data_IF_724824822491
#
_entry.id   IF_724824822491
#
_cell.length_a   1.000
_cell.length_b   1.000
_cell.length_c   1.000
_cell.angle_alpha   90.00
_cell.angle_beta   90.00
_cell.angle_gamma   90.00
#
_symmetry.space_group_name_H-M   'P 1'
#
loop_
_entity.id
_entity.type
_entity.pdbx_description
1 polymer ?
#
# COMPACT_ATOMS: atom_id res chain seq x y z
N UNK A 1 -0.17 36.95 -1.36
CA UNK A 1 0.96 36.76 -2.35
C UNK A 1 0.19 34.82 -2.55
N UNK A 2 -0.85 34.67 -3.89
CA UNK A 2 -1.37 33.56 -4.09
C UNK A 2 0.14 32.29 -4.46
N UNK A 3 0.44 31.38 -3.84
CA UNK A 3 1.56 30.47 -4.59
C UNK A 3 0.70 29.66 -5.60
N UNK A 4 1.20 29.45 -6.58
CA UNK A 4 1.04 28.53 -7.97
C UNK A 4 0.66 26.97 -7.47
N UNK A 5 -0.40 26.48 -7.80
CA UNK A 5 -0.69 24.98 -7.85
C UNK A 5 -0.37 24.55 -8.98
N UNK A 6 0.92 23.76 -8.41
CA UNK A 6 1.40 23.41 -9.70
C UNK A 6 0.34 21.93 -10.57
N UNK A 7 -0.01 21.56 -11.89
CA UNK A 7 -0.62 21.35 -12.57
C UNK A 7 -0.36 19.79 -11.58
N UNK A 8 -2.02 19.23 -11.49
CA UNK A 8 -1.84 17.87 -11.90
C UNK A 8 -1.57 16.89 -12.54
N UNK A 9 -0.74 16.12 -12.21
CA UNK A 9 -0.02 14.89 -13.35
C UNK A 9 -1.23 14.02 -13.47
N UNK A 10 -1.24 14.09 -14.94
CA UNK A 10 -2.39 13.49 -15.31
C UNK A 10 -2.08 12.29 -15.37
N UNK A 11 -2.13 11.51 -14.36
CA UNK A 11 -1.87 9.61 -14.42
C UNK A 11 -3.30 8.77 -15.02
N UNK A 12 -2.69 8.62 -16.51
CA UNK A 12 -3.23 7.85 -17.61
C UNK A 12 -4.57 6.96 -17.00
N UNK A 13 -5.55 7.01 -17.46
CA UNK A 13 -6.64 5.65 -16.93
C UNK A 13 -6.39 4.43 -17.45
N UNK A 14 -5.90 3.55 -16.59
CA UNK A 14 -6.29 2.58 -16.40
C UNK A 14 -5.65 1.89 -14.63
N UNK A 15 -6.39 2.13 -14.05
CA UNK A 15 -6.03 2.50 -12.50
C UNK A 15 -5.90 0.92 -12.30
N UNK A 16 -4.78 0.78 -12.37
CA UNK A 16 -3.53 -0.25 -12.49
C UNK A 16 -3.57 -0.99 -10.80
N UNK A 17 -4.27 -1.78 -10.45
CA UNK A 17 -4.00 -2.28 -8.85
C UNK A 17 -2.77 -2.10 -8.47
N UNK A 18 -3.17 -1.57 -7.34
CA UNK A 18 -1.68 -1.16 -6.03
C UNK A 18 -1.64 -2.17 -5.15
N UNK A 19 -0.60 -2.76 -5.51
CA UNK A 19 0.03 -4.07 -4.67
C UNK A 19 0.67 -3.79 -3.44
N UNK A 20 -0.26 -3.59 -1.67
CA UNK A 20 0.67 -3.45 -0.82
C UNK A 20 0.73 -4.52 0.16
N UNK A 21 2.12 -4.09 0.44
CA UNK A 21 2.67 -5.42 1.78
C UNK A 21 2.36 -4.36 3.24
N UNK A 22 1.75 -5.24 4.22
CA UNK A 22 1.36 -4.20 5.27
C UNK A 22 2.23 -5.43 6.47
N UNK A 23 3.48 -3.91 6.96
CA UNK A 23 4.69 -4.26 7.76
C UNK A 23 4.46 -4.03 8.92
N UNK A 24 4.02 -4.61 10.23
CA UNK A 24 3.96 -3.99 12.02
C UNK A 24 4.00 -5.13 12.88
N UNK A 25 4.59 -4.49 13.87
CA UNK A 25 4.88 -6.14 14.74
C UNK A 25 3.37 -6.29 16.01
N UNK A 26 2.39 -5.19 15.24
CA UNK A 26 1.48 -5.49 16.69
C UNK A 26 0.21 -5.36 15.55
N UNK A 27 -0.64 -7.18 15.80
CA UNK A 27 -1.55 -7.32 15.26
C UNK A 27 -2.84 -6.90 14.97
N UNK A 28 -2.84 -5.68 15.93
CA UNK A 28 -4.18 -5.17 15.65
C UNK A 28 -3.69 -3.95 14.83
N UNK A 29 -3.18 -3.60 14.21
CA UNK A 29 -2.27 -2.71 13.43
C UNK A 29 -2.36 -3.07 11.87
N UNK A 30 -1.75 -4.13 12.01
CA UNK A 30 -1.84 -5.25 10.36
C UNK A 30 -3.62 -5.08 10.36
N UNK A 31 -3.94 -5.46 10.72
CA UNK A 31 -5.83 -6.06 10.69
C UNK A 31 -6.19 -4.81 10.25
N UNK A 32 -6.12 -3.84 10.95
CA UNK A 32 -6.64 -2.00 10.78
C UNK A 32 -6.25 -1.96 9.81
N UNK A 33 -4.70 -1.77 9.41
CA UNK A 33 -4.71 -1.25 8.07
C UNK A 33 -4.82 -2.23 7.18
N UNK A 34 -5.30 -3.05 7.02
CA UNK A 34 -5.56 -4.29 5.71
C UNK A 34 -7.04 -4.04 5.79
N UNK A 35 -8.23 -3.51 6.54
CA UNK A 35 -9.32 -3.18 6.66
C UNK A 35 -9.24 -1.95 5.94
N UNK A 36 -8.79 -1.01 6.36
CA UNK A 36 -8.58 0.82 5.67
C UNK A 36 -8.06 0.34 4.40
N UNK A 37 -7.03 -0.13 3.96
CA UNK A 37 -6.61 -0.44 1.97
C UNK A 37 -7.98 -0.99 1.72
N UNK A 38 -8.49 -2.17 1.80
CA UNK A 38 -9.90 -2.76 1.54
C UNK A 38 -11.03 -1.80 1.05
N UNK A 39 -11.50 -0.77 2.00
CA UNK A 39 -12.08 0.58 2.00
C UNK A 39 -11.58 1.54 1.03
N UNK A 40 -10.58 1.74 0.85
CA UNK A 40 -10.13 2.93 0.06
C UNK A 40 -10.86 2.77 -1.26
N UNK A 41 -11.11 3.98 -1.67
CA UNK A 41 -11.59 4.20 -2.86
C UNK A 41 -11.01 4.32 -4.36
N UNK A 42 -9.93 4.16 -3.86
CA UNK A 42 -8.72 3.50 -4.95
C UNK A 42 -8.52 1.78 -5.00
N UNK A 43 -8.04 1.74 -6.93
CA UNK A 43 -7.74 0.29 -6.64
C UNK A 43 -6.31 -0.06 -5.37
N UNK A 44 -6.54 -0.10 -5.03
CA UNK A 44 -5.23 -0.85 -3.55
C UNK A 44 -5.58 -2.42 -2.92
N UNK A 45 -4.64 -3.23 -2.86
CA UNK A 45 -5.26 -4.09 -2.67
C UNK A 45 -4.12 -4.95 -1.34
N UNK A 46 -4.32 -5.23 0.23
CA UNK A 46 -3.67 -5.41 0.84
C UNK A 46 -3.00 -7.23 0.26
N UNK A 47 -2.03 -7.22 -0.67
CA UNK A 47 -1.29 -8.72 -0.85
C UNK A 47 -1.11 -9.51 0.33
N UNK A 48 -0.60 -9.33 1.42
CA UNK A 48 0.23 -9.95 2.79
C UNK A 48 0.61 -8.78 4.03
N UNK A 49 1.18 -9.43 4.57
CA UNK A 49 1.03 -8.67 6.07
C UNK A 49 2.64 -9.65 6.66
N UNK A 50 3.42 -8.87 7.37
CA UNK A 50 4.38 -9.48 7.99
C UNK A 50 4.11 -8.87 9.37
N UNK A 51 5.19 -9.95 10.34
CA UNK A 51 5.21 -9.24 11.63
C UNK A 51 6.60 -8.69 12.08
N UNK A 52 7.96 -8.65 11.16
CA UNK A 52 8.86 -8.36 11.05
C UNK A 52 9.82 -8.30 9.73
N UNK A 53 10.82 -7.62 9.71
CA UNK A 53 11.72 -7.77 9.00
C UNK A 53 12.24 -9.22 8.18
N UNK A 54 12.29 -10.14 8.55
CA UNK A 54 12.40 -11.14 8.41
C UNK A 54 11.50 -12.05 6.92
N UNK A 55 10.33 -11.98 7.65
CA UNK A 55 9.00 -12.19 7.07
C UNK A 55 8.38 -11.18 6.10
N UNK A 56 8.85 -10.01 6.20
CA UNK A 56 8.56 -9.09 4.93
C UNK A 56 9.69 -9.37 3.79
N UNK A 57 10.75 -9.17 4.01
CA UNK A 57 11.91 -9.80 3.28
C UNK A 57 11.25 -11.18 1.79
N UNK A 58 10.88 -12.13 2.98
CA UNK A 58 10.21 -13.12 2.42
C UNK A 58 9.28 -12.69 1.67
N UNK A 59 8.18 -12.01 2.16
CA UNK A 59 7.12 -11.92 1.24
C UNK A 59 7.21 -10.57 0.08
N UNK A 60 8.02 -9.32 0.17
CA UNK A 60 8.76 -8.99 -1.02
C UNK A 60 9.09 -9.55 -1.92
N UNK A 61 9.95 -10.48 -1.60
CA UNK A 61 10.52 -11.84 -3.15
C UNK A 61 9.51 -12.58 -3.28
N UNK A 62 8.43 -13.00 -2.62
CA UNK A 62 7.29 -13.48 -3.32
C UNK A 62 6.02 -13.21 -4.07
N UNK A 63 5.87 -11.92 -3.51
CA UNK A 63 4.38 -11.16 -3.69
C UNK A 63 5.27 -10.07 -4.18
N UNK A 64 5.66 -9.50 -4.85
CA UNK A 64 6.00 -8.43 -5.58
C UNK A 64 5.25 -7.33 -5.18
N UNK A 65 5.38 -6.59 -4.32
CA UNK A 65 4.64 -5.39 -3.76
C UNK A 65 4.86 -4.35 -4.77
N UNK A 66 3.77 -3.49 -4.86
CA UNK A 66 3.91 -1.93 -5.20
C UNK A 66 5.18 -1.28 -4.51
N UNK A 67 3.76 -1.24 -3.04
CA UNK A 67 4.30 -0.10 -1.28
C UNK A 67 3.99 -1.16 -0.86
N UNK A 68 5.16 -0.64 0.23
CA UNK A 68 5.35 -1.65 1.63
C UNK A 68 4.90 -1.06 2.03
N UNK A 69 4.75 -0.54 3.59
CA UNK A 69 3.76 0.22 4.54
C UNK A 69 4.01 -0.41 5.78
#
# INVERSE_FOLDING_TARGET
MPYLLASPVELGSSAALVAVLVVDDQRVVREGLSRLIACAPMALQCVGTASNAAEALEAMARLHPNVVV
#
